data_IF_416225458998
#
_entry.id   IF_416225458998
#
_cell.length_a   1.000
_cell.length_b   1.000
_cell.length_c   1.000
_cell.angle_alpha   90.00
_cell.angle_beta   90.00
_cell.angle_gamma   90.00
#
_symmetry.space_group_name_H-M   'P 1'
#
loop_
_entity.id
_entity.type
_entity.pdbx_description
1 polymer ?
#
# COMPACT_ATOMS: atom_id res chain seq x y z
N UNK A 1 1.67 -26.10 -14.41
CA UNK A 1 2.06 -26.27 -12.69
C UNK A 1 3.19 -25.55 -12.33
N UNK A 2 4.70 -25.04 -12.72
CA UNK A 2 5.33 -23.97 -12.35
C UNK A 2 4.85 -22.87 -12.92
N UNK A 3 4.36 -22.86 -13.76
CA UNK A 3 3.66 -21.56 -14.67
C UNK A 3 2.42 -21.29 -13.97
N UNK A 4 1.46 -21.70 -13.80
CA UNK A 4 0.30 -21.83 -13.07
C UNK A 4 0.44 -21.31 -11.52
N UNK A 5 1.39 -21.29 -10.65
CA UNK A 5 2.14 -20.89 -9.45
C UNK A 5 2.50 -19.76 -10.07
N UNK A 6 3.51 -19.74 -10.30
CA UNK A 6 4.04 -18.39 -10.24
C UNK A 6 2.74 -16.87 -10.91
N UNK A 7 2.13 -17.37 -11.97
CA UNK A 7 1.16 -16.36 -12.41
C UNK A 7 0.14 -16.06 -11.34
N UNK A 8 -0.24 -17.09 -10.56
CA UNK A 8 -1.04 -16.94 -9.07
C UNK A 8 0.28 -16.10 -8.13
N UNK A 9 1.04 -16.10 -7.81
CA UNK A 9 1.46 -15.38 -6.83
C UNK A 9 2.16 -14.14 -7.16
N UNK A 10 2.39 -13.99 -8.89
CA UNK A 10 2.44 -12.32 -9.80
C UNK A 10 0.89 -11.63 -9.26
N UNK A 11 0.23 -12.21 -9.44
CA UNK A 11 -1.54 -11.56 -9.29
C UNK A 11 -1.87 -11.09 -8.34
N UNK A 12 -1.18 -12.22 -7.18
CA UNK A 12 -1.63 -11.76 -5.85
C UNK A 12 -0.29 -10.37 -5.12
N UNK A 13 0.79 -10.71 -6.00
CA UNK A 13 1.47 -9.36 -5.42
C UNK A 13 0.76 -8.23 -6.05
N UNK A 14 0.62 -8.22 -7.39
CA UNK A 14 -0.20 -6.58 -7.93
C UNK A 14 -1.48 -6.28 -6.69
N UNK A 15 -1.91 -7.52 -6.44
CA UNK A 15 -3.04 -7.01 -5.17
C UNK A 15 -2.44 -6.32 -4.12
N UNK A 16 -1.38 -6.98 -3.67
CA UNK A 16 -0.55 -6.46 -2.30
C UNK A 16 -0.22 -5.35 -2.51
N UNK A 17 0.65 -5.06 -3.82
CA UNK A 17 1.22 -3.55 -4.29
C UNK A 17 -0.10 -2.81 -4.12
N UNK A 18 -0.86 -3.06 -4.40
CA UNK A 18 -2.39 -2.03 -4.59
C UNK A 18 -2.65 -1.35 -3.74
N UNK A 19 -3.12 -2.45 -2.18
CA UNK A 19 -3.42 -2.41 -0.89
C UNK A 19 -2.34 -1.53 -0.01
N UNK A 20 -1.04 -1.70 -0.49
CA UNK A 20 -0.23 -1.31 0.56
C UNK A 20 0.25 0.28 -0.14
N UNK A 21 -0.10 0.39 -0.93
CA UNK A 21 -0.13 2.18 -1.99
C UNK A 21 -1.12 2.63 -1.43
N UNK A 22 -2.04 2.13 -1.55
CA UNK A 22 -3.14 2.74 -0.83
C UNK A 22 -3.44 3.37 0.56
N UNK A 23 -2.77 2.14 1.16
CA UNK A 23 -2.14 2.49 2.29
C UNK A 23 -1.55 3.60 2.61
N UNK A 24 -0.32 3.80 2.01
CA UNK A 24 0.71 5.00 2.07
C UNK A 24 0.23 5.97 1.12
N UNK A 25 -0.58 6.33 0.42
CA UNK A 25 -1.44 7.35 -0.11
C UNK A 25 -2.59 7.87 1.23
N UNK A 26 -3.00 6.87 1.60
CA UNK A 26 -4.19 6.98 3.07
C UNK A 26 -2.95 7.91 3.96
N UNK A 27 -2.08 7.01 4.09
CA UNK A 27 -1.22 7.88 5.74
C UNK A 27 -0.49 9.19 5.67
N UNK A 28 0.04 9.40 3.81
CA UNK A 28 0.49 10.63 3.27
C UNK A 28 -0.79 11.68 3.40
N UNK A 29 -1.94 11.50 3.42
CA UNK A 29 -2.99 12.46 3.40
C UNK A 29 -3.85 12.74 4.49
N UNK A 30 -3.29 12.36 5.69
CA UNK A 30 -3.84 12.39 7.37
C UNK A 30 -3.02 13.50 8.08
N UNK A 31 -4.26 14.27 8.37
CA UNK A 31 -3.62 15.20 9.97
C UNK A 31 -3.65 14.52 10.95
N UNK A 32 -2.09 13.52 11.40
CA UNK A 32 -2.12 12.78 12.59
C UNK A 32 -2.63 13.89 14.11
N UNK A 33 -2.78 15.30 13.76
CA UNK A 33 -3.12 16.40 15.26
C UNK A 33 -4.58 16.49 15.09
N UNK A 34 -5.40 15.52 14.27
CA UNK A 34 -6.74 15.35 13.96
C UNK A 34 -7.83 14.31 14.35
N UNK A 35 -6.32 13.27 14.74
CA UNK A 35 -6.90 11.91 14.92
C UNK A 35 -6.86 11.91 16.74
N UNK A 36 -7.85 11.14 16.44
CA UNK A 36 -8.47 10.21 18.24
C UNK A 36 -7.20 9.45 18.12
N UNK A 37 -6.52 9.14 19.90
CA UNK A 37 -5.59 8.59 19.95
C UNK A 37 -5.55 7.07 19.75
N UNK A 38 -6.98 6.36 19.50
CA UNK A 38 -6.65 5.29 18.62
C UNK A 38 -6.82 4.74 17.45
N UNK A 39 -6.95 6.00 16.67
CA UNK A 39 -6.59 6.16 15.38
C UNK A 39 -5.24 6.05 15.54
N UNK A 40 -4.83 7.35 16.11
CA UNK A 40 -3.50 7.62 16.28
C UNK A 40 -2.19 6.21 15.97
N UNK A 41 -2.83 5.46 16.81
CA UNK A 41 -1.98 4.52 17.41
C UNK A 41 -2.11 3.06 16.12
N UNK A 42 -3.40 3.24 15.21
CA UNK A 42 -3.33 2.62 14.18
C UNK A 42 -2.54 2.91 13.11
N UNK A 43 -2.49 4.82 12.56
CA UNK A 43 -2.08 4.65 11.54
C UNK A 43 -0.26 5.06 11.67
N UNK A 44 -0.04 4.99 13.11
CA UNK A 44 1.44 5.07 13.48
C UNK A 44 2.35 3.43 12.71
N UNK A 45 1.33 2.30 13.63
CA UNK A 45 1.61 1.06 13.09
C UNK A 45 1.61 1.03 11.89
N UNK A 46 0.47 1.30 10.89
CA UNK A 46 0.56 1.42 9.53
C UNK A 46 1.82 2.01 9.07
N UNK A 47 1.86 3.32 9.45
CA UNK A 47 3.58 4.03 8.88
C UNK A 47 4.71 3.37 9.33
N UNK A 48 4.87 2.44 10.24
CA UNK A 48 5.67 1.98 10.74
C UNK A 48 6.16 1.16 9.99
N UNK A 49 5.16 0.27 9.53
CA UNK A 49 5.22 -0.85 8.09
C UNK A 49 5.26 -0.41 7.11
N UNK A 50 4.86 0.68 6.93
CA UNK A 50 5.44 1.34 4.95
C UNK A 50 6.82 1.67 5.50
N UNK A 51 7.36 1.88 6.42
CA UNK A 51 8.51 2.56 6.50
C UNK A 51 9.72 1.42 6.56
N UNK A 52 9.60 0.27 6.75
CA UNK A 52 9.77 -1.32 6.58
C UNK A 52 10.01 -2.23 5.17
N UNK A 53 9.15 -1.28 4.34
CA UNK A 53 9.05 -1.59 3.27
C UNK A 53 10.67 -1.14 2.52
N UNK A 54 11.22 -2.04 1.28
CA UNK A 54 12.40 -1.18 0.36
C UNK A 54 11.56 -0.46 -0.63
N UNK A 55 12.66 0.67 -0.39
CA UNK A 55 12.61 1.65 -1.79
C UNK A 55 11.04 1.52 -2.45
N UNK A 56 12.10 0.27 -3.68
CA UNK A 56 11.42 0.01 -4.56
C UNK A 56 10.11 -0.41 -4.64
N UNK A 57 10.17 -1.24 -3.42
CA UNK A 57 8.70 -1.88 -3.28
C UNK A 57 7.32 -0.79 -2.81
N UNK A 58 7.82 0.26 -2.21
CA UNK A 58 7.06 1.12 -1.66
C UNK A 58 6.90 2.29 -3.34
N UNK A 59 7.90 2.21 -3.80
CA UNK A 59 7.76 3.06 -5.13
C UNK A 59 6.82 2.49 -5.99
N UNK A 60 6.98 1.24 -5.97
CA UNK A 60 6.22 -0.07 -6.98
C UNK A 60 4.35 -0.15 -6.72
N UNK A 61 4.24 0.31 -5.14
CA UNK A 61 3.04 0.36 -4.42
C UNK A 61 2.15 1.59 -4.86
N UNK A 62 2.85 2.77 -5.14
CA UNK A 62 2.49 3.69 -5.04
C UNK A 62 1.88 4.01 -6.59
N UNK A 63 2.49 3.39 -7.55
CA UNK A 63 3.14 3.62 -9.41
C UNK A 63 1.31 2.35 -9.87
N UNK A 64 1.25 1.39 -8.78
CA UNK A 64 0.13 0.49 -8.93
C UNK A 64 -1.40 0.97 -8.65
N UNK A 65 -1.05 1.86 -7.29
CA UNK A 65 -1.99 2.35 -6.84
C UNK A 65 -2.67 3.88 -7.41
N UNK A 66 -1.50 4.23 -8.09
CA UNK A 66 -2.14 5.73 -9.06
C UNK A 66 -2.70 5.21 -10.52
N UNK A 67 -2.27 4.24 -10.81
CA UNK A 67 -2.70 3.98 -12.18
C UNK A 67 -4.10 2.73 -11.83
N UNK A 68 -4.44 2.40 -10.50
CA UNK A 68 -5.78 2.05 -10.41
C UNK A 68 -6.59 2.96 -9.96
N UNK A 69 -6.40 4.55 -9.16
CA UNK A 69 -7.29 5.27 -9.69
C UNK A 69 -7.22 5.97 -10.89
N UNK A 70 -6.08 6.03 -11.81
CA UNK A 70 -6.65 6.79 -13.05
C UNK A 70 -7.47 5.74 -13.52
N UNK A 71 -7.27 4.50 -13.66
CA UNK A 71 -8.84 3.25 -14.52
C UNK A 71 -9.69 3.28 -14.21
N UNK A 72 -10.03 4.43 -12.74
CA UNK A 72 -11.24 4.38 -12.30
C UNK A 72 -11.94 5.92 -12.53
N UNK A 73 -11.05 6.76 -13.28
CA UNK A 73 -11.59 8.05 -13.66
C UNK A 73 -12.42 8.00 -14.84
#
# INVERSE_FOLDING_TARGET
MLRDEVEMLMRERDTLLRVTGAAAAFVAEIDSSSLAAETLQAAEVLAESLNHLSEDTLRESLEAVKAHIDAMA
#
